data_IF_180473176190
#
_entry.id   IF_180473176190
#
_cell.length_a   1.000
_cell.length_b   1.000
_cell.length_c   1.000
_cell.angle_alpha   90.00
_cell.angle_beta   90.00
_cell.angle_gamma   90.00
#
_symmetry.space_group_name_H-M   'P 1'
#
loop_
_entity.id
_entity.type
_entity.pdbx_description
1 polymer ?
#
# COMPACT_ATOMS: atom_id res chain seq x y z
N UNK A 1 -9.66 -3.52 26.38
CA UNK A 1 -10.00 -4.07 25.32
C UNK A 1 -8.63 -4.68 25.57
N UNK A 2 -8.18 -5.71 25.56
CA UNK A 2 -6.82 -6.17 25.12
C UNK A 2 -6.79 -6.74 23.40
N UNK A 3 -6.11 -5.83 22.56
CA UNK A 3 -5.90 -6.14 21.08
C UNK A 3 -5.43 -7.56 20.65
N UNK A 4 -5.90 -7.96 20.24
CA UNK A 4 -5.79 -9.58 19.70
C UNK A 4 -4.98 -9.32 18.96
N UNK A 5 -3.50 -9.73 19.19
CA UNK A 5 -2.44 -9.81 17.97
C UNK A 5 -3.28 -10.65 17.02
N UNK A 6 -4.60 -10.55 15.81
CA UNK A 6 -4.80 -11.60 15.20
C UNK A 6 -3.98 -11.67 14.27
N UNK A 7 -3.57 -12.87 13.44
CA UNK A 7 -2.35 -13.35 12.79
C UNK A 7 -0.84 -12.31 12.07
N UNK A 8 -0.39 -13.23 12.13
CA UNK A 8 1.66 -12.53 11.90
C UNK A 8 1.30 -12.25 10.34
N UNK A 9 0.85 -11.49 9.95
CA UNK A 9 0.84 -10.65 8.39
C UNK A 9 2.23 -10.66 8.40
N UNK A 10 2.50 -11.35 7.14
CA UNK A 10 3.99 -11.04 6.72
C UNK A 10 5.17 -9.81 6.38
N UNK A 11 4.06 -8.86 5.92
CA UNK A 11 4.38 -7.14 5.81
C UNK A 11 3.91 -6.33 7.03
N UNK A 12 4.61 -5.09 7.67
CA UNK A 12 4.44 -4.77 8.02
C UNK A 12 3.75 -3.54 7.42
N UNK A 13 4.33 -2.85 6.25
CA UNK A 13 3.39 -1.92 5.25
C UNK A 13 3.86 -2.12 3.85
N UNK A 14 2.97 -1.99 3.34
CA UNK A 14 2.77 -2.03 1.53
C UNK A 14 2.70 -0.43 1.28
N UNK A 15 3.17 -0.02 0.44
CA UNK A 15 3.35 1.62 -0.25
C UNK A 15 2.53 1.15 -1.84
N UNK A 16 1.28 1.18 -1.82
CA UNK A 16 0.68 0.99 -3.49
C UNK A 16 0.56 2.22 -4.13
N UNK A 17 0.86 2.08 -4.85
CA UNK A 17 1.04 3.43 -6.06
C UNK A 17 2.70 3.74 -6.24
N UNK A 18 3.68 2.91 -6.00
CA UNK A 18 4.95 3.24 -5.76
C UNK A 18 5.75 3.28 -7.12
N UNK A 19 5.08 3.24 -8.29
CA UNK A 19 5.40 4.05 -9.82
C UNK A 19 5.07 5.49 -10.14
N UNK A 20 4.09 5.71 -8.95
CA UNK A 20 3.82 6.93 -9.25
C UNK A 20 4.95 8.76 -8.13
N UNK A 21 5.07 9.81 -8.46
CA UNK A 21 5.86 10.60 -8.12
C UNK A 21 6.30 10.80 -6.43
N UNK A 22 4.70 10.43 -5.82
CA UNK A 22 4.44 10.67 -4.77
C UNK A 22 5.00 9.03 -4.05
N UNK A 23 4.74 8.10 -4.39
CA UNK A 23 4.96 6.92 -4.38
C UNK A 23 6.81 6.38 -4.39
N UNK A 24 7.13 7.09 -5.64
CA UNK A 24 8.70 6.94 -5.42
C UNK A 24 9.15 7.30 -4.37
N UNK A 25 8.62 8.58 -3.80
CA UNK A 25 9.30 9.39 -2.50
C UNK A 25 9.28 8.66 -1.31
N UNK A 26 8.13 8.00 -0.87
CA UNK A 26 7.91 7.31 -0.38
C UNK A 26 8.68 5.90 -0.22
N UNK A 27 8.91 5.36 -1.38
CA UNK A 27 10.03 4.10 -1.33
C UNK A 27 11.15 4.80 -0.88
N UNK A 28 11.31 5.22 -1.28
CA UNK A 28 13.29 6.14 -1.40
C UNK A 28 12.97 6.30 0.48
N UNK A 29 12.35 6.91 0.36
CA UNK A 29 12.22 7.23 2.13
C UNK A 29 12.53 6.00 2.95
N UNK A 30 11.81 5.45 3.20
CA UNK A 30 11.17 3.76 3.12
C UNK A 30 12.77 3.11 3.18
N UNK A 31 13.07 3.34 2.19
CA UNK A 31 14.34 2.62 2.17
C UNK A 31 15.44 3.15 3.14
N UNK A 32 15.58 4.77 3.09
CA UNK A 32 16.67 5.50 3.47
C UNK A 32 16.95 4.91 5.13
N UNK A 33 14.87 4.89 5.48
CA UNK A 33 15.30 5.35 6.83
C UNK A 33 14.74 3.67 7.58
N UNK A 34 14.32 2.49 6.60
CA UNK A 34 14.24 0.99 7.50
C UNK A 34 14.77 -0.01 6.49
N UNK A 35 15.70 -0.23 5.64
CA UNK A 35 16.60 -1.03 4.28
C UNK A 35 17.34 -2.11 5.62
N UNK A 36 17.13 -1.39 6.61
CA UNK A 36 18.84 -2.36 7.83
C UNK A 36 17.52 -2.05 8.94
N UNK A 37 16.46 -2.42 9.47
CA UNK A 37 16.19 -2.56 10.14
C UNK A 37 15.13 -4.05 10.07
N UNK A 38 14.41 -4.32 11.33
CA UNK A 38 13.00 -5.41 11.19
C UNK A 38 11.72 -5.07 10.55
N UNK A 39 11.68 -3.99 10.35
CA UNK A 39 10.61 -3.90 9.22
C UNK A 39 9.96 -4.23 8.17
N UNK A 40 9.53 -4.64 7.71
CA UNK A 40 9.15 -5.80 6.35
C UNK A 40 8.06 -5.22 5.50
N UNK A 41 8.71 -4.48 4.32
CA UNK A 41 7.66 -3.52 3.94
C UNK A 41 8.04 -3.92 2.53
N UNK A 42 7.08 -3.94 1.15
CA UNK A 42 6.83 -4.26 0.16
C UNK A 42 6.26 -2.84 -0.90
N UNK A 43 6.49 -2.93 -1.67
CA UNK A 43 5.91 -1.89 -2.98
C UNK A 43 5.26 -2.59 -4.12
N UNK A 44 4.09 -2.05 -4.32
CA UNK A 44 2.91 -2.51 -5.06
C UNK A 44 2.43 -1.34 -5.84
N UNK A 45 1.69 -1.99 -7.55
CA UNK A 45 1.12 -1.17 -8.31
C UNK A 45 0.90 -2.61 -9.32
N UNK A 46 0.38 -1.88 -10.43
CA UNK A 46 -0.26 -2.66 -11.52
C UNK A 46 0.33 -3.31 -12.32
N UNK A 47 2.17 -2.52 -12.61
CA UNK A 47 2.83 -3.06 -13.56
C UNK A 47 3.95 -3.51 -13.02
N UNK A 48 4.38 -4.84 -13.27
CA UNK A 48 6.02 -5.41 -12.78
C UNK A 48 6.97 -4.84 -13.27
N UNK A 49 6.96 -4.60 -14.61
CA UNK A 49 8.12 -3.61 -15.11
C UNK A 49 8.58 -2.68 -14.52
N UNK A 50 7.18 -1.88 -14.65
CA UNK A 50 7.44 -0.27 -13.97
C UNK A 50 7.99 -0.41 -11.90
N UNK A 51 7.18 -1.97 -11.33
CA UNK A 51 7.74 -1.74 -10.04
C UNK A 51 9.16 -2.55 -10.19
N UNK A 52 9.95 -2.98 -11.30
CA UNK A 52 11.63 -3.31 -11.03
C UNK A 52 12.45 -1.91 -11.85
N UNK A 53 11.79 -1.36 -12.72
CA UNK A 53 12.31 -0.55 -12.76
C UNK A 53 12.29 0.58 -12.00
N UNK A 54 11.22 1.33 -11.28
CA UNK A 54 11.64 2.45 -9.75
C UNK A 54 12.88 1.36 -9.04
N UNK A 55 12.86 0.14 -8.80
CA UNK A 55 13.63 -0.34 -7.53
C UNK A 55 14.63 -0.28 -8.03
N UNK A 56 14.98 -0.55 -9.33
CA UNK A 56 16.77 -0.52 -10.17
C UNK A 56 17.09 1.43 -9.72
N UNK A 57 15.94 2.17 -10.45
CA UNK A 57 16.30 3.93 -10.27
C UNK A 57 16.74 4.25 -9.51
N UNK A 58 16.15 3.56 -7.50
CA UNK A 58 16.22 4.35 -6.30
C UNK A 58 17.14 3.68 -5.76
N UNK A 59 17.57 2.38 -6.15
CA UNK A 59 18.48 1.32 -5.48
C UNK A 59 18.07 0.64 -4.44
N UNK A 60 16.77 0.84 -4.87
CA UNK A 60 16.33 0.03 -3.68
C UNK A 60 16.71 -2.07 -3.60
N UNK A 61 16.70 -2.62 -2.42
CA UNK A 61 17.06 -4.14 -2.05
C UNK A 61 16.22 -4.77 -3.22
N UNK A 62 17.32 -5.57 -4.29
CA UNK A 62 16.93 -6.50 -5.18
C UNK A 62 15.85 -7.73 -4.29
N UNK A 63 15.82 -7.88 -3.21
CA UNK A 63 15.20 -8.78 -2.92
C UNK A 63 13.83 -8.12 -2.08
N UNK A 64 13.88 -6.87 -1.81
CA UNK A 64 12.30 -6.19 -1.65
C UNK A 64 11.02 -6.67 -2.65
N UNK A 65 9.95 -7.23 -2.03
CA UNK A 65 9.00 -7.73 -2.41
C UNK A 65 8.32 -6.67 -3.38
N UNK A 66 7.89 -7.11 -4.32
CA UNK A 66 6.95 -6.93 -5.17
C UNK A 66 5.38 -7.13 -5.13
N UNK A 67 4.40 -6.54 -4.99
CA UNK A 67 3.15 -7.01 -5.45
C UNK A 67 2.39 -6.34 -6.18
N UNK A 68 2.03 -7.70 -7.05
CA UNK A 68 1.17 -7.20 -8.30
C UNK A 68 -0.84 -6.67 -7.94
N UNK A 69 -1.02 -5.15 -8.11
CA UNK A 69 -2.14 -5.33 -7.44
C UNK A 69 -3.16 -3.89 -8.76
N UNK A 70 -3.82 -4.55 -9.54
CA UNK A 70 -4.42 -3.34 -10.46
C UNK A 70 -5.96 -2.88 -9.23
N UNK A 71 -6.22 -1.61 -9.20
CA UNK A 71 -7.52 -0.81 -8.48
C UNK A 71 -9.11 -1.75 -9.34
N UNK A 72 -8.79 -1.84 -10.47
CA UNK A 72 -9.93 -2.70 -10.22
C UNK A 72 -9.86 -3.97 -10.60
N UNK A 73 -9.01 -4.56 -9.89
CA UNK A 73 -8.79 -6.12 -9.42
C UNK A 73 -9.06 -6.51 -7.93
N UNK A 74 -10.78 -6.07 -7.58
CA UNK A 74 -10.87 -6.80 -6.51
C UNK A 74 -10.37 -7.96 -5.49
N UNK A 75 -9.59 -8.86 -6.27
CA UNK A 75 -8.91 -10.18 -6.20
C UNK A 75 -7.60 -9.85 -5.35
N UNK A 76 -6.76 -9.20 -6.54
CA UNK A 76 -5.29 -8.77 -6.46
C UNK A 76 -5.28 -7.58 -5.08
N UNK A 77 -6.41 -6.67 -4.87
CA UNK A 77 -6.39 -5.50 -4.28
C UNK A 77 -6.56 -6.22 -2.24
N UNK A 78 -7.50 -7.75 -2.30
CA UNK A 78 -7.52 -8.16 -1.33
C UNK A 78 -6.27 -8.94 -1.20
N UNK A 79 -6.03 -9.97 -1.72
CA UNK A 79 -4.69 -10.55 -1.56
C UNK A 79 -3.74 -9.80 -0.93
N UNK A 80 -3.61 -8.38 -1.87
CA UNK A 80 -2.43 -7.26 -1.09
C UNK A 80 -2.53 -7.11 0.29
N UNK A 81 -4.07 -6.58 0.91
CA UNK A 81 -4.80 -6.00 2.35
C UNK A 81 -4.32 -7.61 3.60
N UNK A 82 -4.62 -8.42 2.80
CA UNK A 82 -4.20 -9.88 3.62
C UNK A 82 -2.98 -9.64 4.43
N UNK A 83 -1.98 -9.36 3.47
CA UNK A 83 -0.69 -9.81 3.60
C UNK A 83 0.19 -8.68 4.74
N UNK A 84 -0.74 -7.21 4.89
CA UNK A 84 0.38 -6.51 5.11
C UNK A 84 -0.71 -5.89 6.47
N UNK A 85 0.01 -5.15 7.48
CA UNK A 85 -0.32 -4.85 9.02
C UNK A 85 -1.07 -3.10 8.34
N UNK A 86 -0.48 -2.54 7.44
CA UNK A 86 -0.82 -1.06 7.02
C UNK A 86 -0.48 -0.70 5.51
N UNK A 87 -1.86 -0.47 4.87
CA UNK A 87 -1.30 0.18 3.41
C UNK A 87 -1.37 1.57 3.31
N UNK A 88 -0.24 1.99 2.76
CA UNK A 88 0.49 3.28 2.31
C UNK A 88 -0.46 3.67 0.78
N UNK A 89 -1.41 4.38 0.68
CA UNK A 89 -1.70 4.40 -0.69
C UNK A 89 -1.36 5.51 -1.45
N UNK A 90 -0.99 5.93 -2.57
CA UNK A 90 -0.34 7.23 -3.61
C UNK A 90 -1.56 7.35 -4.54
N UNK A 91 -2.55 6.30 -4.84
CA UNK A 91 -3.20 6.06 -6.32
C UNK A 91 -4.56 6.39 -6.22
N UNK A 92 -4.28 7.85 -6.35
CA UNK A 92 -5.21 9.04 -6.67
C UNK A 92 -5.90 8.93 -8.50
N UNK A 93 -7.11 9.36 -8.54
CA UNK A 93 -8.00 9.88 -8.11
C UNK A 93 -8.71 9.29 -6.71
N UNK A 94 -8.72 9.02 -5.75
CA UNK A 94 -9.40 8.07 -4.83
C UNK A 94 -10.81 7.92 -4.97
N UNK A 95 -11.85 9.00 -5.18
CA UNK A 95 -13.10 8.92 -5.78
C UNK A 95 -13.32 8.26 -6.87
N UNK A 96 -12.46 7.72 -8.00
CA UNK A 96 -12.12 6.42 -8.58
C UNK A 96 -11.40 4.95 -8.45
N UNK A 97 -10.88 5.41 -7.72
CA UNK A 97 -9.68 4.12 -7.07
C UNK A 97 -9.48 3.34 -6.06
N UNK A 98 -10.09 4.24 -4.78
CA UNK A 98 -9.94 4.45 -2.95
C UNK A 98 -11.03 3.45 -2.73
N UNK A 99 -12.52 3.54 -3.36
CA UNK A 99 -13.24 2.42 -2.71
C UNK A 99 -13.26 1.08 -2.08
N UNK A 100 -12.41 0.59 -3.25
CA UNK A 100 -12.14 -1.32 -3.30
C UNK A 100 -11.47 -1.33 -2.26
N UNK A 101 -10.04 -0.72 -2.25
CA UNK A 101 -9.16 -0.57 -1.67
C UNK A 101 -9.56 -0.33 0.70
N UNK A 102 -9.77 0.89 0.44
CA UNK A 102 -10.03 1.56 1.68
C UNK A 102 -11.63 0.41 2.13
N UNK A 103 -12.76 -0.03 1.89
CA UNK A 103 -13.48 -1.01 2.29
C UNK A 103 -12.78 -2.34 2.13
N UNK A 104 -12.10 -3.07 1.93
CA UNK A 104 -11.12 -4.46 1.90
C UNK A 104 -10.07 -3.84 2.96
N UNK A 105 -9.60 -2.49 3.51
CA UNK A 105 -8.78 -3.00 4.43
C UNK A 105 -9.49 -2.55 5.81
N UNK A 106 -11.31 -1.86 5.43
CA UNK A 106 -12.09 -1.92 6.84
C UNK A 106 -12.24 -3.02 7.60
N UNK A 107 -12.67 -4.12 5.79
CA UNK A 107 -13.55 -5.41 6.07
C UNK A 107 -12.43 -6.44 6.71
N UNK A 108 -11.18 -6.38 6.62
CA UNK A 108 -10.15 -7.40 6.78
C UNK A 108 -8.95 -7.00 8.41
N UNK A 109 -9.24 -5.74 8.60
CA UNK A 109 -8.58 -5.20 10.09
C UNK A 109 -6.83 -4.98 9.44
N UNK A 110 -6.57 -4.21 8.12
CA UNK A 110 -5.50 -3.47 8.10
C UNK A 110 -5.62 -1.84 7.89
N UNK A 111 -4.97 -1.30 8.00
CA UNK A 111 -4.35 0.05 8.66
C UNK A 111 -4.23 0.66 7.41
N UNK A 112 -4.97 1.96 6.97
CA UNK A 112 -5.26 2.27 5.74
C UNK A 112 -4.55 3.82 5.96
N UNK A 113 -4.00 4.22 5.06
CA UNK A 113 -3.31 6.39 4.97
C UNK A 113 -3.09 6.20 3.55
N UNK A 114 -3.56 7.57 3.15
CA UNK A 114 -3.80 8.20 1.81
C UNK A 114 -2.88 9.49 1.67
N UNK A 115 -3.06 10.40 0.57
CA UNK A 115 -2.90 11.78 0.94
C UNK A 115 -3.88 12.44 0.24
N UNK A 116 -5.26 11.41 0.35
CA UNK A 116 -6.47 11.83 -0.28
C UNK A 116 -6.89 13.91 0.18
N UNK A 117 -6.97 14.41 -1.21
CA UNK A 117 -7.62 15.98 -1.00
C UNK A 117 -8.67 15.87 -1.52
N UNK A 118 -9.93 15.18 -1.14
CA UNK A 118 -11.33 14.84 -1.34
C UNK A 118 -12.23 15.00 -1.07
N UNK A 119 -12.48 15.90 0.09
CA UNK A 119 -13.14 15.96 0.94
C UNK A 119 -14.56 15.49 0.99
N UNK A 120 -15.43 15.67 0.03
CA UNK A 120 -16.59 14.85 -0.43
C UNK A 120 -16.89 13.53 -0.35
N UNK A 121 -15.43 12.44 -0.59
CA UNK A 121 -15.04 11.46 -0.76
C UNK A 121 -14.73 10.79 0.60
N UNK A 122 -13.93 11.38 1.17
CA UNK A 122 -13.33 11.32 2.72
C UNK A 122 -14.88 11.08 3.17
N UNK A 123 -15.84 12.27 3.97
CA UNK A 123 -16.63 12.16 3.90
C UNK A 123 -17.85 11.33 4.14
N UNK A 124 -17.93 10.80 2.62
CA UNK A 124 -18.59 9.60 2.05
C UNK A 124 -18.04 8.29 2.72
N UNK A 125 -16.95 7.84 2.85
CA UNK A 125 -16.29 6.88 3.17
C UNK A 125 -16.47 6.86 4.85
N UNK A 126 -16.33 7.93 5.64
CA UNK A 126 -16.23 7.99 7.41
C UNK A 126 -17.95 7.47 7.25
N UNK A 127 -18.89 8.03 6.61
CA UNK A 127 -20.46 7.78 6.80
C UNK A 127 -20.65 6.00 6.60
N UNK A 128 -19.84 5.16 6.10
CA UNK A 128 -19.87 4.01 5.07
C UNK A 128 -20.24 3.06 6.59
#
# INVERSE_FOLDING_TARGET
>A
MPYSLSSEKPLDIVIYGATGFTGQLVAEYMHAQYANTDVKWAIAGRSADKLNLIKSQLGLSETLPIIIADSQDEAALRELVQQTKVVITTVGPYQLYGDTLVSLCAELGTDYVDLCGEPSWMRQKIDA
#
